data_IF_307329178399
#
_entry.id   IF_307329178399
#
_cell.length_a   1.000
_cell.length_b   1.000
_cell.length_c   1.000
_cell.angle_alpha   90.00
_cell.angle_beta   90.00
_cell.angle_gamma   90.00
#
_symmetry.space_group_name_H-M   'P 1'
#
loop_
_entity.id
_entity.type
_entity.pdbx_description
1 polymer ?
#
# COMPACT_ATOMS: atom_id res chain seq x y z
N UNK A 1 13.55 3.96 17.39
CA UNK A 1 13.72 4.40 16.03
C UNK A 1 12.43 4.81 15.22
N UNK A 2 12.56 6.01 14.84
CA UNK A 2 11.17 6.76 14.05
C UNK A 2 11.39 6.36 12.65
N UNK A 3 10.75 5.89 11.78
CA UNK A 3 10.88 5.66 10.30
C UNK A 3 9.51 6.42 9.87
N UNK A 4 10.99 7.42 9.00
CA UNK A 4 10.00 8.69 8.56
C UNK A 4 9.66 8.51 6.73
N UNK A 5 8.22 8.49 6.38
CA UNK A 5 7.43 7.65 5.36
C UNK A 5 7.21 9.14 4.74
N UNK A 6 7.20 9.03 3.15
CA UNK A 6 6.52 10.21 3.01
C UNK A 6 5.14 10.14 2.69
N UNK A 7 4.62 11.45 2.96
CA UNK A 7 3.35 11.94 3.62
C UNK A 7 2.35 10.98 3.08
N UNK A 8 2.13 10.52 2.04
CA UNK A 8 1.59 9.86 0.78
C UNK A 8 1.07 8.54 1.36
N UNK A 9 2.35 7.69 1.75
CA UNK A 9 2.64 6.99 1.78
C UNK A 9 2.24 6.35 3.81
N UNK A 10 2.38 7.48 4.42
CA UNK A 10 1.98 7.23 5.79
C UNK A 10 0.44 7.50 5.42
N UNK A 11 -0.56 8.38 4.83
CA UNK A 11 -1.64 8.23 4.09
C UNK A 11 -1.88 7.01 4.30
N UNK A 12 -1.60 6.10 3.50
CA UNK A 12 -2.01 4.82 2.79
C UNK A 12 -1.90 3.69 4.22
N UNK A 13 -0.83 3.91 4.34
CA UNK A 13 -0.90 2.71 5.84
C UNK A 13 -1.85 2.92 6.59
N UNK A 14 -2.19 4.66 6.79
CA UNK A 14 -3.42 4.56 8.13
C UNK A 14 -4.35 4.12 7.51
N UNK A 15 -4.98 4.21 6.21
CA UNK A 15 -6.47 3.93 5.80
C UNK A 15 -6.35 2.48 5.57
N UNK A 16 -5.46 1.68 5.04
CA UNK A 16 -5.46 0.47 5.25
C UNK A 16 -5.67 0.06 6.59
N UNK A 17 -4.68 0.36 7.56
CA UNK A 17 -5.00 -0.44 8.99
C UNK A 17 -6.29 0.02 9.58
N UNK A 18 -6.78 1.43 9.41
CA UNK A 18 -7.91 2.00 9.98
C UNK A 18 -9.73 1.59 8.73
N UNK A 19 -9.04 1.03 8.10
CA UNK A 19 -10.07 0.72 6.79
C UNK A 19 -10.89 2.05 6.71
N UNK A 20 -10.60 3.06 6.61
CA UNK A 20 -11.05 4.79 5.88
C UNK A 20 -10.91 4.99 5.13
N UNK A 21 -11.70 4.46 3.85
CA UNK A 21 -10.90 4.71 2.25
C UNK A 21 -11.78 5.61 1.61
N UNK A 22 -12.68 6.59 2.25
CA UNK A 22 -13.31 7.33 1.79
C UNK A 22 -12.62 8.47 0.94
N UNK A 23 -11.32 8.37 1.44
CA UNK A 23 -10.44 9.85 0.59
C UNK A 23 -9.15 8.62 -0.68
N UNK A 24 -9.38 7.59 -0.11
CA UNK A 24 -7.82 6.08 -0.52
C UNK A 24 -7.34 6.63 -2.23
N UNK A 25 -8.89 6.80 -2.72
CA UNK A 25 -8.02 7.27 -4.17
C UNK A 25 -7.45 8.22 -4.59
N UNK A 26 -7.53 9.42 -3.92
CA UNK A 26 -7.05 10.53 -4.08
C UNK A 26 -5.66 10.63 -3.38
N UNK A 27 -4.86 9.40 -3.13
CA UNK A 27 -3.55 9.06 -2.66
C UNK A 27 -2.80 9.03 -4.00
N UNK A 28 -3.84 8.77 -5.48
CA UNK A 28 -3.02 8.25 -5.97
C UNK A 28 -3.11 8.91 -7.24
N UNK A 29 -2.23 8.55 -9.02
CA UNK A 29 -2.20 9.43 -9.72
C UNK A 29 -3.84 8.93 -10.50
N UNK A 30 -4.02 9.25 -11.50
CA UNK A 30 -5.13 9.65 -12.11
C UNK A 30 -4.90 8.14 -12.81
N UNK A 31 -4.11 8.14 -13.16
CA UNK A 31 -3.93 6.73 -14.08
C UNK A 31 -2.85 5.51 -13.21
N UNK A 32 -2.89 5.82 -11.90
CA UNK A 32 -1.93 4.58 -10.94
C UNK A 32 -1.99 3.55 -11.60
N UNK A 33 -1.05 2.14 -11.00
CA UNK A 33 -1.14 1.08 -11.27
C UNK A 33 -0.80 0.44 -9.93
N UNK A 34 -1.63 -0.54 -9.76
CA UNK A 34 -1.18 -1.73 -8.25
C UNK A 34 -1.06 -2.74 -8.98
N UNK A 35 -0.07 -3.24 -8.82
CA UNK A 35 -0.07 -4.71 -8.92
C UNK A 35 0.38 -5.66 -7.51
N UNK A 36 -0.32 -6.97 -7.45
CA UNK A 36 -0.89 -7.17 -6.03
C UNK A 36 -1.25 -8.62 -6.21
N UNK A 37 -0.58 -9.50 -6.21
CA UNK A 37 -1.01 -10.88 -5.83
C UNK A 37 -0.75 -10.91 -7.62
N UNK A 38 0.39 -10.55 -8.47
CA UNK A 38 0.42 -10.58 -9.37
C UNK A 38 -1.02 -10.23 -10.30
N UNK A 39 -1.67 -9.76 -9.69
CA UNK A 39 -2.77 -8.96 -10.36
C UNK A 39 -2.71 -7.41 -10.56
N UNK A 40 -3.38 -7.24 -11.87
CA UNK A 40 -3.16 -5.58 -12.13
C UNK A 40 -4.35 -4.73 -12.24
N UNK A 41 -4.53 -3.58 -11.45
CA UNK A 41 -5.26 -2.85 -11.49
C UNK A 41 -5.30 -1.33 -11.65
N UNK A 42 -5.54 -1.01 -12.25
CA UNK A 42 -5.75 0.61 -12.60
C UNK A 42 -6.42 1.82 -12.15
N UNK A 43 -6.29 2.81 -12.43
CA UNK A 43 -7.01 4.07 -12.00
C UNK A 43 -7.99 3.69 -10.92
N UNK A 44 -9.38 3.78 -11.15
CA UNK A 44 -10.70 3.49 -10.75
C UNK A 44 -10.65 2.65 -10.21
N UNK A 45 -10.50 1.26 -10.68
CA UNK A 45 -10.23 -0.35 -10.19
C UNK A 45 -9.35 -0.18 -8.63
N UNK A 46 -8.62 0.34 -8.72
CA UNK A 46 -7.72 0.42 -7.28
C UNK A 46 -8.69 0.65 -6.18
N UNK A 47 -9.95 1.51 -5.92
CA UNK A 47 -10.97 1.73 -5.30
C UNK A 47 -11.63 0.19 -4.72
N UNK A 48 -11.82 -0.61 -5.77
CA UNK A 48 -12.13 -2.03 -5.41
C UNK A 48 -11.50 -2.71 -4.87
N UNK A 49 -10.11 -2.82 -5.56
CA UNK A 49 -8.90 -3.76 -5.47
C UNK A 49 -8.87 -3.71 -3.51
N UNK A 50 -8.70 -2.30 -3.26
CA UNK A 50 -8.27 -2.32 -1.41
C UNK A 50 -9.51 -2.70 -0.76
N UNK A 51 -10.62 -2.51 -1.13
CA UNK A 51 -12.20 -3.01 -0.69
C UNK A 51 -12.04 -4.16 -0.47
N UNK A 52 -11.70 -5.08 -1.61
CA UNK A 52 -11.75 -6.68 -1.98
C UNK A 52 -10.63 -7.51 -1.03
N UNK A 53 -9.56 -6.51 -1.17
CA UNK A 53 -8.13 -7.63 -0.42
C UNK A 53 -8.29 -6.94 1.33
N UNK A 54 -9.14 -5.96 1.76
CA UNK A 54 -9.24 -5.87 3.20
C UNK A 54 -9.98 -6.65 3.81
N UNK A 55 -11.25 -6.69 2.74
CA UNK A 55 -13.16 -7.39 3.62
C UNK A 55 -13.20 -8.66 4.25
N UNK A 56 -12.49 -9.52 3.56
CA UNK A 56 -12.41 -10.71 4.49
C UNK A 56 -10.78 -10.79 5.76
N UNK A 57 -9.93 -10.53 4.84
CA UNK A 57 -8.43 -11.05 5.80
C UNK A 57 -8.50 -9.93 6.97
N UNK A 58 -9.05 -8.71 6.73
CA UNK A 58 -8.88 -7.67 7.98
C UNK A 58 -7.40 -7.24 8.41
N UNK A 59 -6.41 -6.89 7.56
CA UNK A 59 -5.57 -6.65 7.42
C UNK A 59 -4.78 -5.66 8.25
N UNK A 60 -3.58 -5.76 9.00
CA UNK A 60 -2.99 -4.89 9.76
C UNK A 60 -1.46 -4.60 9.37
N UNK A 61 -0.70 -3.46 9.19
CA UNK A 61 0.68 -3.41 7.94
C UNK A 61 1.30 -2.80 9.69
N UNK A 62 2.46 -3.26 9.76
CA UNK A 62 3.48 -2.82 10.96
C UNK A 62 5.08 -2.59 9.75
N UNK A 63 4.67 -1.48 9.88
CA UNK A 63 6.34 -0.45 8.79
C UNK A 63 7.35 -0.75 9.65
N UNK A 64 8.22 -1.65 9.36
CA UNK A 64 9.72 -1.92 9.89
C UNK A 64 10.70 -1.44 9.08
N UNK A 65 10.71 -0.71 7.71
CA UNK A 65 12.17 -0.45 7.29
C UNK A 65 11.16 0.36 5.60
N UNK A 66 12.53 1.15 5.85
CA UNK A 66 12.19 1.76 4.05
C UNK A 66 13.33 2.14 3.71
N UNK A 67 13.51 1.84 2.36
CA UNK A 67 14.93 1.89 1.45
C UNK A 67 13.86 3.08 -0.02
N UNK A 68 15.03 4.27 0.01
CA UNK A 68 14.87 5.16 -0.64
C UNK A 68 15.95 4.98 -2.15
N UNK A 69 14.80 5.35 -3.19
CA UNK A 69 15.95 5.49 -4.49
C UNK A 69 15.42 6.78 -5.30
N UNK A 70 15.48 6.68 -6.22
CA UNK A 70 15.06 8.83 -7.04
C UNK A 70 13.57 8.20 -7.45
N UNK A 71 12.95 8.70 -6.66
CA UNK A 71 11.59 8.58 -6.88
C UNK A 71 10.63 7.51 -6.47
N UNK A 72 11.22 6.53 -6.28
CA UNK A 72 10.92 4.90 -5.47
C UNK A 72 10.90 5.18 -4.04
N UNK A 73 10.36 4.28 -3.48
CA UNK A 73 10.35 4.00 -1.75
C UNK A 73 10.16 2.42 -2.22
N UNK A 74 10.84 1.49 -1.13
CA UNK A 74 10.37 0.23 -1.12
C UNK A 74 10.21 0.42 0.57
N UNK A 75 9.05 -0.20 1.09
CA UNK A 75 8.85 -0.20 2.53
C UNK A 75 8.40 -1.74 2.85
N UNK A 76 8.91 -2.26 4.17
CA UNK A 76 8.64 -3.52 4.41
C UNK A 76 8.00 -2.95 5.42
N UNK A 77 7.07 -3.79 5.81
CA UNK A 77 5.88 -4.26 6.39
C UNK A 77 5.26 -5.76 6.95
N UNK A 78 5.17 -5.96 7.93
CA UNK A 78 4.79 -7.28 8.27
C UNK A 78 3.27 -6.90 8.58
N UNK A 79 2.88 -8.10 8.07
CA UNK A 79 1.19 -7.61 7.97
C UNK A 79 0.55 -8.37 8.16
N UNK A 80 -0.41 -8.74 9.21
CA UNK A 80 -1.33 -9.55 10.05
C UNK A 80 -2.73 -9.50 9.60
N UNK A 81 -3.31 -10.73 10.11
CA UNK A 81 -4.82 -10.46 9.74
C UNK A 81 -4.95 -12.31 9.78
N UNK A 82 -6.74 -12.35 8.77
CA UNK A 82 -7.28 -13.36 9.02
C UNK A 82 -6.74 -13.99 7.35
N UNK A 83 -5.99 -14.58 7.66
CA UNK A 83 -5.65 -15.31 6.11
C UNK A 83 -4.10 -15.81 6.69
N UNK A 84 -3.92 -17.46 5.85
CA UNK A 84 -3.20 -18.32 6.33
C UNK A 84 -2.15 -17.39 6.28
N UNK A 85 -0.86 -18.11 6.50
CA UNK A 85 0.59 -17.78 6.70
C UNK A 85 0.60 -16.50 7.63
N UNK A 86 -0.22 -15.95 8.09
CA UNK A 86 -0.05 -14.75 9.21
C UNK A 86 0.75 -14.95 10.43
N UNK A 87 1.26 -13.94 10.82
CA UNK A 87 1.59 -12.64 9.68
C UNK A 87 2.31 -12.63 9.00
N UNK A 88 2.46 -12.15 7.77
CA UNK A 88 3.91 -12.00 6.54
C UNK A 88 4.66 -10.87 6.63
N UNK A 89 6.04 -10.71 6.31
CA UNK A 89 6.49 -9.75 5.41
C UNK A 89 6.21 -9.39 3.85
N UNK A 90 6.24 -8.25 3.87
CA UNK A 90 5.53 -7.49 2.50
C UNK A 90 6.57 -6.55 1.89
N UNK A 91 6.90 -6.39 1.08
CA UNK A 91 7.44 -5.30 0.28
C UNK A 91 6.41 -4.33 -0.28
N UNK A 92 6.10 -3.24 0.01
CA UNK A 92 5.29 -2.16 -1.06
C UNK A 92 6.34 -1.29 -2.00
N UNK A 93 6.43 -1.67 -2.86
CA UNK A 93 7.16 -0.51 -4.19
C UNK A 93 6.71 0.33 -4.34
N UNK A 94 6.89 1.85 -3.89
CA UNK A 94 6.34 2.33 -4.30
C UNK A 94 6.40 3.66 -5.44
N UNK A 95 5.93 3.69 -6.25
CA UNK A 95 7.04 5.28 -7.17
C UNK A 95 5.70 6.11 -6.70
N UNK A 96 6.29 7.58 -6.60
CA UNK A 96 5.70 8.52 -6.57
C UNK A 96 5.76 9.64 -7.86
N UNK A 97 4.75 10.38 -7.92
CA UNK A 97 4.54 11.60 -9.06
C UNK A 97 3.52 12.60 -8.37
N UNK A 98 4.36 13.62 -8.01
CA UNK A 98 3.59 14.85 -8.06
C UNK A 98 2.97 15.13 -6.44
N UNK A 99 3.70 14.43 -5.33
CA UNK A 99 3.30 13.87 -4.23
C UNK A 99 2.33 12.92 -4.09
N UNK A 100 2.21 12.28 -5.49
CA UNK A 100 0.86 10.94 -5.11
C UNK A 100 1.60 9.66 -5.49
N UNK A 101 0.88 8.45 -5.50
CA UNK A 101 1.38 7.55 -5.80
C UNK A 101 0.77 6.79 -7.52
N UNK A 102 1.93 6.94 -7.72
CA UNK A 102 1.48 6.35 -9.49
C UNK A 102 1.94 4.85 -9.48
N UNK A 103 2.12 4.19 -8.63
CA UNK A 103 2.73 2.67 -9.48
C UNK A 103 3.03 2.00 -7.97
N UNK A 104 2.57 1.08 -7.42
CA UNK A 104 2.41 0.43 -6.42
C UNK A 104 2.66 -1.21 -6.36
N UNK A 105 4.09 -1.53 -6.04
CA UNK A 105 3.75 -2.88 -6.49
C UNK A 105 4.02 -4.05 -4.95
N UNK A 106 3.37 -4.75 -4.66
CA UNK A 106 3.48 -5.80 -3.51
C UNK A 106 3.81 -6.87 -3.53
N UNK A 107 4.83 -7.08 -2.65
CA UNK A 107 5.65 -8.98 -2.77
C UNK A 107 5.56 -9.07 -1.21
N UNK A 108 6.18 -10.53 -1.47
CA UNK A 108 6.62 -10.89 -0.48
C UNK A 108 8.04 -11.01 -0.43
#
# INVERSE_FOLDING_TARGET
>A
MNIELPPVITAFFHATNTREFADFLSLFTAEAHVNDEANDYYGAEISAWIDRATAETKPTADVTDITRDVGQFVVTAVVSGNFPGSPVQLRYHFTLMDEKIAKLLIKA
#
